data_IF_555347377847
#
_entry.id   IF_555347377847
#
_cell.length_a   1.000
_cell.length_b   1.000
_cell.length_c   1.000
_cell.angle_alpha   90.00
_cell.angle_beta   90.00
_cell.angle_gamma   90.00
#
_symmetry.space_group_name_H-M   'P 1'
#
loop_
_entity.id
_entity.type
_entity.pdbx_description
1 polymer ?
#
# COMPACT_ATOMS: atom_id res chain seq x y z
N UNK A 1 -0.43 -51.56 -12.20
CA UNK A 1 -0.63 -50.29 -11.47
C UNK A 1 0.63 -49.36 -11.68
N UNK A 2 0.47 -48.52 -12.60
CA UNK A 2 1.25 -47.34 -12.81
C UNK A 2 0.60 -45.97 -13.05
N UNK A 3 -0.29 -45.62 -13.40
CA UNK A 3 -1.53 -44.15 -13.35
C UNK A 3 -1.78 -43.35 -11.93
N UNK A 4 -1.77 -44.16 -11.29
CA UNK A 4 -2.30 -43.50 -9.86
C UNK A 4 -1.31 -41.99 -8.78
N UNK A 5 0.12 -42.06 -9.28
CA UNK A 5 1.14 -41.60 -8.72
C UNK A 5 0.75 -39.70 -9.43
N UNK A 6 0.12 -40.44 -10.67
CA UNK A 6 0.29 -38.10 -10.70
C UNK A 6 -0.30 -37.10 -10.01
N UNK A 7 -1.43 -38.07 -9.54
CA UNK A 7 -2.52 -36.77 -9.18
C UNK A 7 -1.98 -36.27 -7.79
N UNK A 8 -1.33 -37.32 -7.03
CA UNK A 8 -0.70 -36.50 -5.58
C UNK A 8 0.17 -35.40 -5.90
N UNK A 9 1.11 -35.00 -7.00
CA UNK A 9 1.94 -34.84 -7.43
C UNK A 9 0.98 -32.87 -7.55
N UNK A 10 0.10 -32.74 -7.84
CA UNK A 10 -0.59 -31.68 -7.94
C UNK A 10 -0.94 -30.74 -6.87
N UNK A 11 -1.69 -31.68 -5.70
CA UNK A 11 -1.50 -31.27 -4.25
C UNK A 11 -0.48 -30.56 -3.25
N UNK A 12 0.94 -30.36 -4.04
CA UNK A 12 2.17 -30.41 -3.17
C UNK A 12 2.34 -28.52 -3.53
N UNK A 13 2.24 -28.35 -4.70
CA UNK A 13 2.52 -26.69 -5.09
C UNK A 13 1.06 -25.73 -4.76
N UNK A 14 0.32 -26.03 -3.76
CA UNK A 14 -0.41 -25.56 -2.97
C UNK A 14 -0.43 -25.00 -1.93
N UNK A 15 0.94 -25.14 -1.72
CA UNK A 15 1.65 -23.84 -1.15
C UNK A 15 1.33 -22.31 -1.10
N UNK A 16 0.40 -21.87 -1.23
CA UNK A 16 -0.22 -20.54 -1.24
C UNK A 16 0.64 -19.74 -0.23
N UNK A 17 1.22 -18.74 -1.51
CA UNK A 17 1.80 -17.49 -0.63
C UNK A 17 0.86 -17.07 -0.44
N UNK A 18 0.49 -16.71 0.56
CA UNK A 18 -0.65 -16.40 1.30
C UNK A 18 -0.30 -14.39 0.91
N UNK A 19 -0.92 -14.01 -0.42
CA UNK A 19 -0.75 -12.71 -0.28
C UNK A 19 -1.02 -12.07 0.29
N UNK A 20 -0.12 -10.90 0.57
CA UNK A 20 -0.79 -9.70 1.87
C UNK A 20 -1.65 -8.55 1.07
N UNK A 21 -2.38 -7.67 1.80
CA UNK A 21 -3.67 -7.42 1.32
C UNK A 21 -3.52 -5.97 2.08
N UNK A 22 -3.29 -4.49 1.27
CA UNK A 22 -3.27 -3.41 1.68
C UNK A 22 -5.16 -3.05 1.90
N UNK A 23 -5.04 -2.64 3.42
CA UNK A 23 -6.67 -2.25 3.90
C UNK A 23 -6.72 -0.77 3.10
N UNK A 24 -7.44 -0.62 2.16
CA UNK A 24 -8.23 0.49 1.49
C UNK A 24 -8.07 1.63 2.15
N UNK A 25 -9.20 1.68 3.26
CA UNK A 25 -10.33 1.80 4.49
C UNK A 25 -9.02 2.52 4.92
N UNK A 26 -7.89 1.89 5.80
CA UNK A 26 -7.17 2.29 6.43
C UNK A 26 -6.52 3.36 6.11
N UNK A 27 -5.95 3.31 4.55
CA UNK A 27 -5.19 4.10 4.20
C UNK A 27 -6.08 5.65 3.69
N UNK A 28 -7.49 5.34 3.51
CA UNK A 28 -8.27 6.79 3.49
C UNK A 28 -8.17 7.46 4.88
N UNK A 29 -8.13 6.46 6.28
CA UNK A 29 -8.35 7.17 7.16
C UNK A 29 -7.17 7.87 7.52
N UNK A 30 -6.11 7.83 7.41
CA UNK A 30 -4.93 7.89 7.86
C UNK A 30 -4.73 9.54 7.06
N UNK A 31 -5.35 9.43 5.78
CA UNK A 31 -5.27 10.60 5.42
C UNK A 31 -5.76 11.71 5.56
N UNK A 32 -6.94 11.53 6.71
CA UNK A 32 -8.11 12.61 7.42
C UNK A 32 -7.62 12.24 8.90
N UNK A 33 -6.67 11.96 9.29
CA UNK A 33 -6.43 12.05 10.66
C UNK A 33 -5.06 13.44 10.88
N UNK A 34 -5.26 14.34 11.74
CA UNK A 34 -4.73 15.51 12.34
C UNK A 34 -3.05 15.02 12.02
N UNK A 35 -2.34 15.49 11.17
CA UNK A 35 -0.80 15.32 11.33
C UNK A 35 -0.33 15.29 12.38
N UNK A 36 -0.46 15.70 13.66
CA UNK A 36 -0.16 15.90 14.69
C UNK A 36 -0.57 14.86 15.68
N UNK A 37 -1.62 14.32 15.41
CA UNK A 37 -2.12 13.01 15.95
C UNK A 37 -1.97 11.87 15.41
N UNK A 38 -1.29 11.62 14.17
CA UNK A 38 -1.52 10.56 13.04
C UNK A 38 -0.39 9.53 13.77
N UNK A 39 0.69 10.04 15.45
CA UNK A 39 2.01 9.18 15.51
C UNK A 39 0.94 8.10 16.25
N UNK A 40 0.19 7.76 17.23
CA UNK A 40 -0.76 7.04 17.83
C UNK A 40 -1.92 6.58 17.06
N UNK A 41 -2.19 6.78 15.98
CA UNK A 41 -3.16 6.04 15.19
C UNK A 41 -2.84 5.24 14.41
N UNK A 42 -1.02 5.63 14.01
CA UNK A 42 -0.34 4.41 13.65
C UNK A 42 0.15 3.51 14.21
N UNK A 43 1.06 4.08 15.45
CA UNK A 43 1.36 2.41 16.39
C UNK A 43 0.87 2.43 17.31
N UNK A 44 -0.14 2.74 18.26
CA UNK A 44 -1.37 1.83 19.00
C UNK A 44 -2.47 1.72 18.12
N UNK A 45 -2.80 2.07 17.10
CA UNK A 45 -4.16 1.54 16.24
C UNK A 45 -4.04 0.78 15.28
N UNK A 46 -2.87 0.74 14.53
CA UNK A 46 -2.49 0.05 13.63
C UNK A 46 -1.01 -0.48 13.65
N UNK A 47 -0.67 -0.93 14.62
CA UNK A 47 0.72 -1.74 14.90
C UNK A 47 1.99 -1.22 13.91
N UNK A 48 2.04 -0.14 13.72
CA UNK A 48 3.46 0.56 13.08
C UNK A 48 4.50 0.54 14.11
N UNK A 49 5.74 0.80 13.58
CA UNK A 49 6.90 1.16 14.13
C UNK A 49 6.94 2.41 13.39
N UNK A 50 7.17 3.97 14.30
CA UNK A 50 7.58 5.38 13.76
C UNK A 50 9.69 5.16 13.21
N UNK A 51 9.65 5.37 12.22
CA UNK A 51 10.95 5.12 11.65
C UNK A 51 11.74 6.26 11.59
N UNK A 52 11.27 7.42 11.23
CA UNK A 52 12.07 8.60 11.79
C UNK A 52 10.95 9.73 11.19
N UNK A 53 11.38 10.85 12.19
CA UNK A 53 10.64 12.29 12.05
C UNK A 53 11.85 12.81 10.56
N UNK A 54 11.35 13.13 9.61
CA UNK A 54 12.00 14.41 8.57
C UNK A 54 11.38 15.24 7.96
N UNK A 55 12.87 16.21 7.32
CA UNK A 55 11.86 18.00 6.83
C UNK A 55 11.51 18.73 7.48
N UNK A 56 12.09 19.03 8.70
CA UNK A 56 11.77 20.04 9.75
C UNK A 56 10.27 19.95 10.57
N UNK A 57 9.57 18.47 10.50
CA UNK A 57 8.52 17.49 10.99
C UNK A 57 7.60 17.54 9.76
N UNK A 58 7.31 17.80 8.59
CA UNK A 58 6.69 17.81 7.73
C UNK A 58 6.77 16.47 7.10
N UNK A 59 7.31 15.57 7.52
CA UNK A 59 7.60 14.24 7.19
C UNK A 59 7.36 13.62 8.77
N UNK A 60 6.77 12.09 8.13
CA UNK A 60 6.55 10.88 9.26
C UNK A 60 6.59 9.95 8.60
N UNK A 61 7.85 8.93 9.03
CA UNK A 61 7.80 7.51 8.27
C UNK A 61 7.23 6.31 9.37
N UNK A 62 6.61 5.65 8.77
CA UNK A 62 6.24 4.31 9.30
C UNK A 62 7.16 3.17 9.04
N UNK A 63 6.85 2.10 9.50
CA UNK A 63 7.15 0.50 8.76
C UNK A 63 5.90 -0.39 9.81
N UNK A 64 5.68 -1.39 8.97
CA UNK A 64 5.42 -2.19 9.60
C UNK A 64 5.87 -3.56 8.72
N UNK A 65 6.08 -4.62 9.60
CA UNK A 65 6.95 -6.04 9.11
C UNK A 65 6.12 -6.87 9.77
N UNK A 66 5.43 -7.61 9.18
CA UNK A 66 4.21 -8.74 9.67
C UNK A 66 5.17 -10.20 9.90
N UNK A 67 5.50 -11.04 10.86
CA UNK A 67 6.00 -12.22 11.11
C UNK A 67 7.33 -11.93 10.91
N UNK A 68 8.01 -10.78 11.13
CA UNK A 68 9.38 -10.03 10.57
C UNK A 68 9.86 -10.76 9.30
N UNK A 69 8.50 -10.88 8.84
CA UNK A 69 9.13 -11.15 7.25
C UNK A 69 9.25 -9.82 6.06
N UNK A 70 10.61 -9.53 5.87
CA UNK A 70 10.41 -8.03 5.04
C UNK A 70 10.17 -8.17 3.69
N UNK A 71 9.24 -9.49 2.63
CA UNK A 71 8.64 -9.70 2.00
C UNK A 71 7.56 -9.39 1.78
N UNK A 72 6.95 -8.93 3.08
CA UNK A 72 5.67 -8.92 3.64
C UNK A 72 5.31 -7.16 4.12
N UNK A 73 6.49 -6.31 4.46
CA UNK A 73 6.84 -5.08 4.62
C UNK A 73 5.94 -4.19 4.35
N UNK A 74 5.32 -2.92 5.29
CA UNK A 74 4.46 -2.22 4.75
C UNK A 74 5.31 -0.89 4.87
N UNK A 75 5.91 0.21 3.91
CA UNK A 75 6.72 1.60 4.44
C UNK A 75 5.64 2.46 4.00
N UNK A 76 5.01 3.83 4.89
CA UNK A 76 4.27 4.54 4.28
C UNK A 76 4.90 5.40 5.44
N UNK A 77 5.24 6.87 4.18
CA UNK A 77 5.47 8.18 4.29
C UNK A 77 4.60 9.09 4.29
N UNK A 78 4.14 9.44 5.34
CA UNK A 78 3.32 10.53 5.35
C UNK A 78 3.98 12.03 5.22
N UNK A 79 3.38 12.67 4.18
CA UNK A 79 3.96 14.53 3.68
C UNK A 79 2.59 15.59 4.75
N UNK A 80 2.93 15.98 5.13
CA UNK A 80 2.11 17.44 5.92
C UNK A 80 1.99 18.39 4.39
N UNK A 81 1.21 18.50 3.83
CA UNK A 81 1.08 19.54 2.96
C UNK A 81 0.88 21.09 3.34
N UNK A 82 1.24 21.97 2.59
CA UNK A 82 1.55 23.31 3.58
C UNK A 82 -0.08 24.06 3.40
N UNK A 83 -0.71 23.62 2.16
CA UNK A 83 -2.13 23.85 2.19
C UNK A 83 -3.35 23.28 1.59
N UNK A 84 -3.26 21.55 2.11
CA UNK A 84 -3.98 20.94 1.57
C UNK A 84 -4.65 20.73 3.56
N UNK A 85 -6.08 20.17 3.65
CA UNK A 85 -6.51 19.83 5.16
C UNK A 85 -6.22 18.32 4.93
N UNK A 86 -5.72 17.59 4.25
CA UNK A 86 -5.27 16.09 4.57
C UNK A 86 -3.90 15.39 3.82
N UNK A 87 -3.35 14.59 4.82
CA UNK A 87 -2.35 14.36 4.73
C UNK A 87 -2.08 12.74 3.43
N UNK A 88 -0.81 13.64 2.23
CA UNK A 88 -0.33 12.82 1.44
C UNK A 88 0.24 11.85 1.69
N UNK A 89 0.29 10.73 0.85
CA UNK A 89 1.09 9.44 1.60
C UNK A 89 2.16 9.08 -0.10
N UNK A 90 2.80 8.56 0.48
CA UNK A 90 3.62 7.47 -0.42
C UNK A 90 3.86 6.09 0.38
N UNK A 91 3.34 5.38 -0.03
CA UNK A 91 3.41 3.68 0.25
C UNK A 91 4.30 2.82 -0.54
N UNK A 92 4.83 1.77 0.28
CA UNK A 92 5.58 0.49 -0.36
C UNK A 92 4.73 -0.26 0.28
N UNK A 93 4.75 -1.05 -1.02
CA UNK A 93 4.74 -2.68 -0.40
C UNK A 93 5.66 -3.78 -1.23
N UNK A 94 5.84 -4.04 -0.32
CA UNK A 94 6.76 -5.86 -0.57
C UNK A 94 6.30 -6.59 -1.44
N UNK A 95 7.50 -7.85 -1.92
CA UNK A 95 7.21 -8.15 -3.16
C UNK A 95 6.03 -9.36 -3.17
N UNK A 96 5.29 -9.54 -1.83
CA UNK A 96 3.90 -10.32 -1.19
C UNK A 96 3.00 -9.53 -1.32
N UNK A 97 2.20 -8.64 -1.62
CA UNK A 97 1.14 -8.09 -2.12
C UNK A 97 0.97 -8.02 -3.45
N UNK A 98 -0.54 -8.23 -3.28
CA UNK A 98 -1.08 -8.45 -4.96
C UNK A 98 -1.58 -7.11 -5.26
N UNK A 99 -1.09 -7.06 -6.42
CA UNK A 99 -1.08 -5.29 -7.16
C UNK A 99 -2.65 -5.60 -7.56
N UNK A 100 -2.94 -6.99 -8.29
CA UNK A 100 -4.20 -6.95 -8.79
C UNK A 100 -5.08 -6.93 -8.19
N UNK A 101 -5.27 -7.61 -6.94
CA UNK A 101 -6.07 -7.16 -5.32
C UNK A 101 -6.15 -5.66 -5.17
N UNK A 102 -5.04 -5.06 -4.98
CA UNK A 102 -5.27 -3.50 -4.59
C UNK A 102 -6.28 -3.03 -5.49
N UNK A 103 -6.04 -3.18 -6.68
CA UNK A 103 -6.73 -2.32 -8.32
C UNK A 103 -7.76 -2.73 -8.21
N UNK A 104 -8.32 -3.68 -7.88
CA UNK A 104 -9.77 -4.17 -7.70
C UNK A 104 -10.13 -3.31 -6.53
N UNK A 105 -9.88 -3.60 -4.89
CA UNK A 105 -10.04 -2.86 -4.07
C UNK A 105 -10.29 -1.80 -3.67
N UNK A 106 -9.36 -0.76 -4.22
CA UNK A 106 -9.32 0.57 -5.18
C UNK A 106 -11.17 0.71 -5.97
N UNK A 107 -11.27 0.00 -6.78
CA UNK A 107 -12.61 0.18 -7.46
C UNK A 107 -13.84 -0.07 -6.80
N UNK A 108 -13.77 -1.00 -5.73
CA UNK A 108 -14.78 -1.89 -4.98
C UNK A 108 -15.03 -0.55 -4.11
N UNK A 109 -14.62 0.22 -3.53
CA UNK A 109 -14.46 1.32 -2.96
C UNK A 109 -14.21 2.78 -3.66
N UNK A 110 -15.13 2.90 -4.46
CA UNK A 110 -15.45 3.72 -5.40
C UNK A 110 -14.08 4.49 -6.13
N UNK A 111 -13.50 4.16 -6.34
CA UNK A 111 -12.09 5.04 -7.30
C UNK A 111 -12.20 4.67 -8.48
N UNK A 112 -12.49 5.51 -9.59
CA UNK A 112 -12.57 5.46 -11.20
C UNK A 112 -11.28 5.21 -11.76
N UNK A 113 -10.76 4.42 -12.21
CA UNK A 113 -9.76 4.35 -12.89
C UNK A 113 -9.59 5.07 -14.46
N UNK A 114 -8.53 6.11 -14.35
CA UNK A 114 -8.88 7.08 -15.07
C UNK A 114 -7.64 6.78 -16.39
N UNK A 115 -6.48 5.60 -16.04
CA UNK A 115 -5.87 4.83 -17.63
C UNK A 115 -4.35 5.04 -16.68
N UNK A 116 -3.47 5.10 -17.60
CA UNK A 116 -1.84 5.14 -17.08
C UNK A 116 -1.12 6.58 -17.70
N UNK A 117 -0.53 7.21 -16.01
CA UNK A 117 0.03 8.30 -16.29
C UNK A 117 1.38 8.55 -17.35
N UNK A 118 1.95 9.37 -17.83
CA UNK A 118 3.34 9.16 -18.26
C UNK A 118 4.61 8.80 -17.46
N UNK A 119 4.23 8.70 -16.22
CA UNK A 119 5.41 8.47 -15.31
C UNK A 119 5.03 6.49 -15.13
N UNK A 120 4.21 6.27 -15.82
CA UNK A 120 4.08 4.38 -15.67
C UNK A 120 3.19 4.60 -14.08
N UNK A 121 2.53 5.14 -13.77
CA UNK A 121 1.40 4.52 -12.73
C UNK A 121 0.40 4.16 -13.39
N UNK A 122 -0.54 3.44 -13.18
CA UNK A 122 -1.93 3.36 -13.01
C UNK A 122 -2.87 4.30 -11.94
N UNK A 123 -3.48 5.22 -12.81
CA UNK A 123 -4.12 6.57 -11.80
C UNK A 123 -5.74 5.66 -11.70
N UNK A 124 -5.89 6.36 -10.33
CA UNK A 124 -7.36 5.93 -9.71
C UNK A 124 -7.48 7.11 -9.35
N UNK A 125 -9.43 8.16 -9.39
CA UNK A 125 -10.04 8.98 -8.61
C UNK A 125 -10.84 8.90 -8.31
N UNK A 126 -11.34 9.57 -6.71
CA UNK A 126 -12.14 9.56 -6.18
C UNK A 126 -12.85 10.39 -5.40
N UNK A 127 -13.89 11.39 -5.95
CA UNK A 127 -13.81 13.24 -5.80
C UNK A 127 -12.29 13.42 -5.63
N UNK A 128 -11.51 14.36 -5.24
CA UNK A 128 -10.75 15.24 -4.48
C UNK A 128 -9.43 14.22 -4.47
N UNK A 129 -9.55 12.95 -4.67
CA UNK A 129 -8.17 12.49 -4.21
C UNK A 129 -7.63 11.35 -5.01
N UNK A 130 -6.64 11.51 -5.19
CA UNK A 130 -5.85 10.89 -6.82
C UNK A 130 -4.75 9.28 -5.73
N UNK A 131 -5.32 8.35 -6.53
CA UNK A 131 -4.16 7.68 -6.34
C UNK A 131 -3.59 6.55 -7.57
N UNK A 132 -2.42 6.34 -7.25
CA UNK A 132 -0.96 6.32 -8.38
C UNK A 132 -0.56 4.78 -7.90
N UNK A 133 -0.46 3.88 -8.69
CA UNK A 133 -0.22 2.73 -8.62
C UNK A 133 0.81 2.21 -9.67
N UNK A 134 2.07 1.94 -9.01
CA UNK A 134 3.13 1.98 -9.65
C UNK A 134 2.82 0.19 -10.85
N UNK A 135 3.40 0.11 -11.93
CA UNK A 135 2.90 -0.53 -12.74
C UNK A 135 4.00 -1.59 -12.96
N UNK A 136 5.13 -1.44 -12.67
CA UNK A 136 6.21 -2.50 -12.22
C UNK A 136 6.57 -2.08 -11.37
N UNK A 137 7.14 -3.35 -10.25
CA UNK A 137 7.73 -3.48 -9.22
C UNK A 137 9.42 -3.07 -9.42
N UNK A 138 10.27 -2.09 -8.07
CA UNK A 138 11.13 -2.14 -8.66
C UNK A 138 12.16 -2.82 -8.23
N UNK A 139 13.26 -2.59 -8.37
CA UNK A 139 14.89 -3.33 -8.46
C UNK A 139 14.62 -4.13 -7.51
N UNK A 140 14.16 -4.17 -5.93
CA UNK A 140 13.58 -5.16 -5.21
C UNK A 140 12.25 -5.97 -5.33
N UNK A 141 11.65 -5.90 -6.15
CA UNK A 141 10.08 -6.47 -6.41
C UNK A 141 9.15 -5.53 -5.81
N UNK A 142 9.64 -4.43 -4.47
CA UNK A 142 8.57 -3.54 -4.26
C UNK A 142 7.81 -2.88 -5.01
N UNK A 143 6.22 -2.68 -5.05
CA UNK A 143 5.29 -1.65 -5.72
C UNK A 143 5.69 -0.44 -4.73
N UNK A 144 5.24 0.84 -5.14
CA UNK A 144 4.75 1.81 -5.09
C UNK A 144 3.20 2.73 -4.64
N UNK A 145 2.27 2.64 -4.45
CA UNK A 145 1.44 3.65 -4.22
C UNK A 145 1.48 5.20 -3.92
N UNK A 146 1.01 6.00 -4.47
CA UNK A 146 0.98 7.59 -4.11
C UNK A 146 -0.45 7.79 -4.06
N UNK A 147 -0.84 8.45 -2.68
CA UNK A 147 -2.38 9.24 -2.55
C UNK A 147 -1.52 10.25 -2.48
N UNK A 148 -2.56 11.65 -3.43
CA UNK A 148 -2.70 13.08 -3.45
C UNK A 148 -3.93 13.37 -3.72
N UNK A 149 -3.98 14.96 -3.20
CA UNK A 149 -4.99 15.61 -3.08
C UNK A 149 -5.22 16.39 -4.58
N UNK A 150 -6.30 16.55 -5.27
CA UNK A 150 -5.98 17.61 -6.18
C UNK A 150 -6.93 18.93 -5.92
N UNK A 151 -6.51 20.28 -5.88
CA UNK A 151 -7.55 21.24 -5.76
C UNK A 151 -8.44 21.45 -6.59
#
# INVERSE_FOLDING_TARGET
>A
MKKTFIILFCFIFSNFIQSQNLNIKFVEQITKVSFLDIDNVMTEGYGFIKVSDEDNGNKKKYAKIPDNNDDNAIFITLFKPKNEPLNSLSIFLAKNYNIQKIKRDLMENDFLYLGENKNGFWQYQKENIVCLVSKEPNDIGANQILILYKE
#
